data_IF_969584207851
#
_entry.id   IF_969584207851
#
_cell.length_a   1.000
_cell.length_b   1.000
_cell.length_c   1.000
_cell.angle_alpha   90.00
_cell.angle_beta   90.00
_cell.angle_gamma   90.00
#
_symmetry.space_group_name_H-M   'P 1'
#
loop_
_entity.id
_entity.type
_entity.pdbx_description
1 polymer ?
#
# COMPACT_ATOMS: atom_id res chain seq x y z
N UNK A 1 48.47 -37.55 -46.24
CA UNK A 1 47.46 -37.53 -46.41
C UNK A 1 47.28 -38.75 -45.05
N UNK A 2 46.47 -37.49 -44.20
CA UNK A 2 45.51 -36.77 -43.40
C UNK A 2 45.30 -36.31 -42.24
N UNK A 3 45.16 -35.46 -42.38
CA UNK A 3 44.23 -34.08 -41.11
C UNK A 3 44.80 -34.62 -39.95
N UNK A 4 46.02 -33.96 -38.85
CA UNK A 4 45.95 -33.48 -37.45
C UNK A 4 44.53 -32.60 -37.73
N UNK A 5 43.57 -32.96 -37.48
CA UNK A 5 42.22 -32.36 -36.40
C UNK A 5 42.73 -31.71 -35.20
N UNK A 6 43.28 -30.52 -35.09
CA UNK A 6 43.57 -30.25 -33.57
C UNK A 6 42.20 -29.11 -33.50
N UNK A 7 41.84 -30.18 -32.10
CA UNK A 7 40.37 -29.80 -31.49
C UNK A 7 40.43 -28.57 -30.86
N UNK A 8 40.67 -27.45 -31.55
CA UNK A 8 40.83 -26.12 -31.15
C UNK A 8 39.23 -25.50 -31.03
N UNK A 9 38.76 -25.76 -30.19
CA UNK A 9 37.64 -25.08 -29.43
C UNK A 9 36.81 -25.31 -28.18
N UNK A 10 37.78 -25.72 -27.10
CA UNK A 10 36.95 -25.93 -25.61
C UNK A 10 36.84 -25.17 -24.81
N UNK A 11 35.70 -24.04 -25.34
CA UNK A 11 35.23 -23.02 -24.31
C UNK A 11 33.87 -23.70 -23.72
N UNK A 12 33.84 -22.95 -22.41
CA UNK A 12 32.43 -24.09 -21.83
C UNK A 12 31.31 -24.13 -22.30
N UNK A 13 30.36 -25.62 -21.45
CA UNK A 13 29.25 -25.82 -22.29
C UNK A 13 28.29 -24.92 -22.30
N UNK A 14 27.94 -24.68 -20.71
CA UNK A 14 27.20 -23.92 -20.56
C UNK A 14 27.11 -21.92 -20.15
N UNK A 15 26.44 -21.17 -21.26
CA UNK A 15 26.66 -19.95 -21.19
C UNK A 15 25.80 -19.15 -21.15
N UNK A 16 24.75 -18.88 -19.75
CA UNK A 16 23.91 -17.88 -19.76
C UNK A 16 24.40 -16.75 -20.94
N UNK A 17 24.88 -15.82 -20.83
CA UNK A 17 25.17 -14.81 -21.85
C UNK A 17 24.02 -14.97 -23.45
N UNK A 18 23.98 -16.56 -23.71
CA UNK A 18 23.59 -16.70 -24.45
C UNK A 18 22.11 -16.16 -25.12
N UNK A 19 21.43 -16.36 -23.82
CA UNK A 19 19.98 -15.91 -23.58
C UNK A 19 19.71 -14.59 -23.36
N UNK A 20 21.37 -14.01 -23.41
CA UNK A 20 21.25 -12.44 -22.58
C UNK A 20 21.79 -11.33 -24.02
N UNK A 21 21.68 -12.61 -25.18
CA UNK A 21 22.68 -11.52 -25.78
C UNK A 21 21.67 -10.57 -27.23
N UNK A 22 20.57 -10.88 -27.41
CA UNK A 22 19.84 -10.02 -28.44
C UNK A 22 18.24 -9.51 -26.98
N UNK A 23 17.60 -8.31 -27.33
CA UNK A 23 16.48 -7.90 -27.05
C UNK A 23 15.58 -8.87 -26.92
N UNK A 24 15.37 -9.46 -28.70
CA UNK A 24 14.57 -10.56 -28.29
C UNK A 24 14.37 -11.97 -27.76
N UNK A 25 15.84 -12.28 -27.30
CA UNK A 25 16.24 -13.72 -26.59
C UNK A 25 15.72 -13.34 -25.34
N UNK A 26 15.97 -11.90 -24.75
CA UNK A 26 15.74 -11.64 -23.32
C UNK A 26 14.37 -11.48 -23.09
N UNK A 27 13.33 -10.77 -24.04
CA UNK A 27 12.06 -11.05 -23.62
C UNK A 27 11.46 -12.33 -23.72
N UNK A 28 11.81 -13.08 -24.91
CA UNK A 28 11.14 -14.47 -24.71
C UNK A 28 11.36 -15.49 -23.44
N UNK A 29 12.21 -14.89 -22.42
CA UNK A 29 12.67 -16.03 -21.55
C UNK A 29 12.39 -15.03 -20.22
N UNK A 30 11.96 -13.88 -20.34
CA UNK A 30 11.23 -12.95 -19.62
C UNK A 30 10.48 -14.12 -18.47
N UNK A 31 10.76 -13.68 -16.95
CA UNK A 31 9.80 -14.65 -16.34
C UNK A 31 8.37 -13.41 -15.38
N UNK A 32 8.85 -12.42 -15.57
CA UNK A 32 7.92 -11.83 -14.76
C UNK A 32 7.74 -10.72 -15.71
N UNK A 33 6.57 -9.65 -15.84
CA UNK A 33 6.18 -8.53 -16.42
C UNK A 33 5.62 -7.93 -15.15
N UNK A 34 6.02 -5.91 -15.41
CA UNK A 34 4.49 -5.15 -14.98
C UNK A 34 3.69 -4.53 -16.19
N UNK A 35 2.47 -4.44 -15.31
CA UNK A 35 1.63 -3.99 -16.06
C UNK A 35 1.16 -2.75 -15.06
N UNK A 36 -0.26 -2.01 -15.71
CA UNK A 36 -0.72 -1.01 -14.99
C UNK A 36 -1.97 -1.56 -14.41
N UNK A 37 -2.36 -3.00 -15.09
CA UNK A 37 -3.40 -3.08 -13.89
C UNK A 37 -2.71 -4.16 -12.65
N UNK A 38 -1.53 -4.19 -12.66
CA UNK A 38 -0.26 -4.66 -11.18
C UNK A 38 -0.37 -3.23 -10.38
N UNK A 39 -1.19 -2.13 -10.58
CA UNK A 39 -0.68 -0.97 -9.43
C UNK A 39 -2.01 -0.48 -9.12
N UNK A 40 -1.69 0.38 -7.94
CA UNK A 40 -2.92 1.16 -7.16
C UNK A 40 -1.99 2.24 -6.95
N UNK A 41 -3.05 3.21 -7.02
CA UNK A 41 -2.57 4.84 -6.61
C UNK A 41 -2.98 5.29 -5.58
N UNK A 42 -1.72 5.60 -4.56
CA UNK A 42 -2.43 6.11 -3.39
C UNK A 42 -2.68 7.50 -3.51
N UNK A 43 -3.92 7.84 -3.00
CA UNK A 43 -4.19 9.63 -3.22
C UNK A 43 -4.51 10.57 -1.53
N UNK A 44 -3.90 11.14 -1.87
CA UNK A 44 -4.19 11.93 -0.41
C UNK A 44 -5.65 13.01 -0.70
N UNK A 45 -6.61 12.92 0.11
CA UNK A 45 -7.62 14.09 0.26
C UNK A 45 -7.49 15.06 1.41
N UNK A 46 -8.39 16.16 1.19
CA UNK A 46 -8.33 17.06 2.58
C UNK A 46 -9.63 17.96 2.33
N UNK A 47 -10.00 18.95 2.97
CA UNK A 47 -11.09 19.73 3.14
C UNK A 47 -10.84 20.70 2.04
N UNK A 48 -12.49 21.69 1.68
CA UNK A 48 -12.24 22.48 0.73
C UNK A 48 -12.59 21.99 -0.70
N UNK A 49 -12.27 23.34 -1.70
CA UNK A 49 -13.17 23.19 -2.93
C UNK A 49 -11.55 23.74 -3.51
N UNK A 50 -11.98 23.02 -5.12
CA UNK A 50 -10.87 23.48 -5.77
C UNK A 50 -9.21 23.64 -5.26
N UNK A 51 -8.88 23.48 -4.25
CA UNK A 51 -7.95 22.47 -3.52
C UNK A 51 -6.65 21.67 -3.89
N UNK A 52 -5.63 22.18 -3.99
CA UNK A 52 -4.24 21.25 -4.12
C UNK A 52 -2.80 21.41 -3.83
N UNK A 53 -2.69 21.30 -2.85
CA UNK A 53 -1.62 21.04 -1.83
C UNK A 53 -0.32 20.42 -1.71
N UNK A 54 0.51 20.97 -2.68
CA UNK A 54 1.94 20.15 -2.56
C UNK A 54 2.72 19.39 -1.18
N UNK A 55 2.97 17.94 -1.30
CA UNK A 55 3.45 17.42 -0.15
C UNK A 55 4.76 17.71 -0.38
N UNK A 56 5.97 18.53 0.75
CA UNK A 56 7.26 19.00 0.55
C UNK A 56 7.78 17.34 0.22
N UNK A 57 7.99 16.69 0.87
CA UNK A 57 8.95 15.66 1.03
C UNK A 57 8.51 14.30 0.01
N UNK A 58 7.27 14.59 -0.85
CA UNK A 58 7.48 14.23 -1.81
C UNK A 58 6.85 14.28 -3.02
N UNK A 59 7.59 14.84 -3.78
CA UNK A 59 7.75 15.77 -4.79
C UNK A 59 6.71 15.14 -5.73
N UNK A 60 5.57 16.06 -6.52
CA UNK A 60 4.88 15.37 -7.15
C UNK A 60 3.43 15.04 -6.63
N UNK A 61 3.04 14.57 -5.59
CA UNK A 61 1.70 14.32 -4.73
C UNK A 61 1.65 15.60 -4.16
N UNK A 62 0.02 15.21 -3.52
CA UNK A 62 -0.36 16.30 -3.25
C UNK A 62 -1.49 15.78 -2.61
N UNK A 63 -2.12 16.74 -1.39
CA UNK A 63 -3.47 16.53 -1.04
C UNK A 63 -4.59 18.01 -1.57
N UNK A 64 -5.76 17.16 -2.08
CA UNK A 64 -6.70 17.01 -2.81
C UNK A 64 -7.94 17.78 -2.25
N UNK A 65 -8.88 18.95 -2.37
CA UNK A 65 -10.16 18.47 -2.22
C UNK A 65 -11.02 17.33 -2.90
N UNK A 66 -12.12 16.91 -2.47
CA UNK A 66 -12.96 16.02 -3.32
C UNK A 66 -12.83 16.23 -4.74
N UNK A 67 -13.29 17.56 -5.06
CA UNK A 67 -13.36 18.04 -6.48
C UNK A 67 -12.06 17.86 -7.53
N UNK A 68 -10.92 17.89 -6.78
CA UNK A 68 -9.69 17.75 -7.13
C UNK A 68 -9.20 15.84 -7.52
N UNK A 69 -9.46 15.28 -6.24
CA UNK A 69 -9.59 13.76 -6.36
C UNK A 69 -10.15 13.71 -7.24
N UNK A 70 -11.60 13.47 -7.81
CA UNK A 70 -12.20 12.96 -8.59
C UNK A 70 -11.75 13.19 -9.79
N UNK A 71 -10.87 14.32 -10.50
CA UNK A 71 -10.27 14.55 -11.66
C UNK A 71 -9.37 13.91 -11.76
N UNK A 72 -8.06 13.43 -10.40
CA UNK A 72 -7.40 12.65 -10.33
C UNK A 72 -7.37 11.27 -10.34
N UNK A 73 -8.86 10.92 -9.89
CA UNK A 73 -9.02 9.94 -10.36
C UNK A 73 -9.28 9.00 -11.58
N UNK A 74 -10.25 10.03 -12.24
CA UNK A 74 -10.41 9.83 -13.90
C UNK A 74 -8.67 10.29 -14.97
N UNK A 75 -7.91 9.88 -14.13
CA UNK A 75 -6.71 10.14 -15.20
C UNK A 75 -6.40 8.94 -14.57
N UNK A 76 -6.20 8.55 -13.49
CA UNK A 76 -5.42 7.20 -12.97
C UNK A 76 -6.39 5.93 -14.25
N UNK A 77 -7.98 6.43 -13.83
CA UNK A 77 -8.93 5.53 -14.92
C UNK A 77 -8.26 5.48 -16.46
N UNK A 78 -7.89 6.61 -16.86
CA UNK A 78 -7.32 6.44 -17.90
C UNK A 78 -6.04 5.98 -18.54
N UNK A 79 -5.39 5.72 -17.30
CA UNK A 79 -4.10 5.17 -17.73
C UNK A 79 -3.81 3.67 -17.53
N UNK A 80 -5.67 3.42 -17.12
CA UNK A 80 -5.96 1.86 -17.01
C UNK A 80 -5.13 1.05 -15.55
N UNK A 81 -5.05 2.05 -14.87
CA UNK A 81 -4.80 1.45 -13.17
C UNK A 81 -5.98 1.08 -12.78
N UNK A 82 -6.30 0.08 -12.09
CA UNK A 82 -7.87 -0.51 -11.69
C UNK A 82 -7.96 -0.05 -10.29
N UNK A 83 -7.32 0.55 -10.00
CA UNK A 83 -7.99 1.30 -8.37
C UNK A 83 -6.74 1.87 -7.78
N UNK A 84 -7.46 2.73 -6.89
CA UNK A 84 -7.14 3.61 -6.24
C UNK A 84 -6.79 3.24 -4.55
N UNK A 85 -6.13 3.70 -3.61
CA UNK A 85 -6.04 3.64 -1.95
C UNK A 85 -6.28 5.09 -1.67
N UNK A 86 -7.20 5.26 -1.12
CA UNK A 86 -7.20 7.11 -0.54
C UNK A 86 -7.08 6.80 1.15
N UNK A 87 -6.58 8.05 0.95
CA UNK A 87 -6.03 8.38 2.46
C UNK A 87 -6.24 10.05 3.27
N UNK A 88 -6.92 9.91 4.11
CA UNK A 88 -7.89 11.37 4.06
C UNK A 88 -6.44 12.07 5.45
N UNK A 89 -6.55 13.13 5.11
CA UNK A 89 -5.82 14.22 5.98
C UNK A 89 -7.02 15.09 6.61
N UNK A 90 -7.43 14.71 7.85
CA UNK A 90 -8.53 15.09 8.43
C UNK A 90 -7.92 16.31 9.56
N UNK A 91 -8.72 17.19 9.26
CA UNK A 91 -8.41 18.71 10.27
C UNK A 91 -7.92 18.86 11.64
N UNK A 92 -6.82 18.92 11.94
CA UNK A 92 -6.47 18.93 13.80
C UNK A 92 -7.72 19.29 14.67
N UNK A 93 -8.57 20.11 14.27
CA UNK A 93 -9.89 20.62 14.79
C UNK A 93 -10.75 19.11 15.31
N UNK A 94 -10.72 18.02 14.23
CA UNK A 94 -11.79 17.18 14.43
C UNK A 94 -10.63 15.75 15.03
N UNK A 95 -9.79 16.06 15.29
CA UNK A 95 -9.16 15.22 16.24
C UNK A 95 -9.16 15.17 17.78
N UNK A 96 -9.85 13.75 18.03
CA UNK A 96 -10.09 13.82 19.52
C UNK A 96 -9.26 12.10 19.92
N UNK A 97 -9.29 11.48 21.61
CA UNK A 97 -8.27 10.34 21.94
C UNK A 97 -9.42 9.27 21.31
N UNK A 98 -10.76 9.60 20.57
CA UNK A 98 -11.66 8.74 20.79
C UNK A 98 -11.91 8.24 19.43
N UNK A 99 -11.30 8.91 18.56
CA UNK A 99 -11.06 9.11 17.28
C UNK A 99 -12.73 9.62 16.65
N UNK A 100 -13.49 9.73 17.15
CA UNK A 100 -15.10 10.18 16.87
C UNK A 100 -15.50 10.58 15.52
N UNK A 101 -14.40 11.50 14.88
CA UNK A 101 -14.61 11.73 13.53
C UNK A 101 -14.54 10.60 12.31
N UNK A 102 -13.80 9.42 13.04
CA UNK A 102 -13.58 8.23 12.03
C UNK A 102 -15.26 7.92 11.75
N UNK A 103 -16.16 7.87 12.38
CA UNK A 103 -17.21 6.80 12.48
C UNK A 103 -18.37 8.46 12.05
N UNK A 104 -18.00 9.78 11.84
CA UNK A 104 -18.90 10.70 10.60
C UNK A 104 -19.66 9.98 9.53
N UNK A 105 -20.73 10.00 9.34
CA UNK A 105 -21.30 9.40 7.89
C UNK A 105 -20.94 10.44 7.12
N UNK A 106 -21.39 11.83 7.32
CA UNK A 106 -21.29 13.00 6.30
C UNK A 106 -19.62 13.69 6.58
N UNK A 107 -18.46 13.10 7.10
CA UNK A 107 -17.23 13.17 7.54
C UNK A 107 -16.40 13.35 6.30
N UNK A 108 -14.98 14.02 5.66
CA UNK A 108 -14.45 13.89 4.55
C UNK A 108 -14.02 12.50 3.83
N UNK A 109 -14.48 11.49 4.77
CA UNK A 109 -13.67 10.19 3.94
C UNK A 109 -14.85 9.50 3.27
N UNK A 110 -16.12 9.16 3.58
CA UNK A 110 -17.09 8.95 3.50
C UNK A 110 -18.02 9.70 2.05
N UNK A 111 -17.80 10.83 2.18
CA UNK A 111 -17.96 11.93 0.95
C UNK A 111 -17.33 11.88 -0.24
N UNK A 112 -16.00 11.88 0.34
CA UNK A 112 -15.15 11.42 -1.31
C UNK A 112 -14.94 10.08 -1.47
N UNK A 113 -15.48 9.10 -1.27
CA UNK A 113 -15.95 7.75 -1.35
C UNK A 113 -17.02 7.39 -2.52
N UNK A 114 -17.84 8.14 -2.20
CA UNK A 114 -19.42 8.47 -2.93
C UNK A 114 -18.94 9.57 -3.98
N UNK A 115 -18.19 10.34 -3.70
CA UNK A 115 -17.72 11.33 -5.06
C UNK A 115 -17.11 10.28 -6.32
N UNK A 116 -15.89 10.03 -5.67
CA UNK A 116 -15.28 8.55 -6.37
C UNK A 116 -16.34 7.79 -7.71
N UNK A 117 -16.97 6.78 -6.62
CA UNK A 117 -17.81 5.90 -7.17
C UNK A 117 -18.37 6.35 -8.03
N UNK A 118 -19.45 7.98 -8.04
CA UNK A 118 -20.68 8.24 -8.82
C UNK A 118 -19.48 8.65 -10.52
N UNK A 119 -18.31 9.49 -9.95
CA UNK A 119 -17.84 10.35 -11.00
C UNK A 119 -16.97 9.11 -12.05
N UNK A 120 -16.39 7.70 -11.11
CA UNK A 120 -15.37 6.50 -11.98
C UNK A 120 -15.74 5.38 -11.39
N UNK A 121 -17.54 5.17 -12.08
CA UNK A 121 -17.36 3.53 -11.33
C UNK A 121 -16.89 2.39 -11.55
N UNK A 122 -16.04 2.35 -12.31
CA UNK A 122 -15.58 1.11 -13.21
C UNK A 122 -14.19 1.36 -11.65
N UNK A 123 -13.32 2.41 -11.52
CA UNK A 123 -12.08 2.49 -10.43
C UNK A 123 -12.69 2.06 -9.13
N UNK A 124 -11.80 0.89 -9.10
CA UNK A 124 -11.81 0.23 -7.70
C UNK A 124 -11.60 1.12 -6.51
N UNK A 125 -12.43 1.49 -5.30
CA UNK A 125 -12.15 2.31 -4.51
C UNK A 125 -11.13 1.12 -2.98
N UNK A 126 -10.31 1.16 -2.59
CA UNK A 126 -9.55 0.69 -1.70
C UNK A 126 -9.48 1.83 -0.44
N UNK A 127 -9.93 1.34 1.11
CA UNK A 127 -9.92 2.49 1.69
C UNK A 127 -9.39 2.05 3.00
N UNK A 128 -8.33 2.89 3.95
CA UNK A 128 -7.77 2.48 4.55
C UNK A 128 -8.49 2.98 5.84
N UNK A 129 -8.51 1.59 6.83
CA UNK A 129 -9.15 1.30 8.21
C UNK A 129 -8.18 1.41 9.46
N UNK A 130 -7.75 2.73 10.32
CA UNK A 130 -6.96 2.88 11.06
C UNK A 130 -7.53 4.19 11.66
N UNK A 131 -7.16 4.73 13.00
CA UNK A 131 -7.62 5.70 13.57
C UNK A 131 -6.43 6.69 13.52
N UNK A 132 -5.10 6.21 13.28
CA UNK A 132 -4.11 7.39 13.04
C UNK A 132 -4.37 8.88 12.30
N UNK A 133 -5.19 8.83 11.71
CA UNK A 133 -5.57 10.16 11.25
C UNK A 133 -6.75 10.99 11.73
N UNK A 134 -7.35 10.13 12.64
CA UNK A 134 -8.61 10.59 13.35
C UNK A 134 -8.15 10.72 14.69
N UNK A 135 -7.03 10.13 16.07
CA UNK A 135 -6.65 10.13 16.75
C UNK A 135 -5.54 11.77 16.81
N UNK A 136 -6.38 12.31 17.98
CA UNK A 136 -5.08 13.18 18.83
C UNK A 136 -3.77 12.53 19.27
N UNK A 137 -3.75 11.77 19.55
CA UNK A 137 -2.68 10.58 20.01
C UNK A 137 -1.81 10.27 18.49
N UNK A 138 -2.77 10.34 17.61
CA UNK A 138 -1.47 9.64 16.59
C UNK A 138 -1.24 8.18 16.64
N UNK A 139 -2.09 7.70 16.86
CA UNK A 139 -1.85 5.91 16.97
C UNK A 139 -2.75 5.41 16.36
N UNK A 140 -2.78 3.93 15.54
CA UNK A 140 -3.65 3.30 15.20
C UNK A 140 -4.98 2.99 15.69
N UNK A 141 -4.21 2.78 17.00
CA UNK A 141 -5.72 2.40 18.22
C UNK A 141 -6.12 3.13 19.16
N UNK A 142 -7.19 3.26 20.19
CA UNK A 142 -7.06 3.98 21.31
C UNK A 142 -5.74 3.86 22.07
N UNK A 143 -5.50 4.53 22.95
CA UNK A 143 -4.99 4.71 23.85
C UNK A 143 -5.34 4.81 25.01
N UNK A 144 -5.23 3.94 25.98
CA UNK A 144 -6.10 3.89 27.27
C UNK A 144 -4.58 3.49 28.26
N UNK A 145 -4.91 4.04 29.44
CA UNK A 145 -3.35 4.11 30.25
C UNK A 145 -2.31 3.91 30.11
N UNK A 146 -1.51 4.01 28.91
CA UNK A 146 -0.35 4.58 28.03
C UNK A 146 0.32 3.72 27.58
N UNK A 147 -1.02 2.55 26.66
CA UNK A 147 -1.10 1.96 26.07
C UNK A 147 -2.08 1.58 24.88
N UNK A 148 -1.91 1.04 23.68
CA UNK A 148 -2.81 0.90 23.03
C UNK A 148 -3.76 -0.20 22.93
N UNK A 149 -4.70 -0.38 23.43
CA UNK A 149 -5.99 -1.24 23.76
C UNK A 149 -6.45 -1.61 22.42
N UNK A 150 -5.89 -3.14 22.01
CA UNK A 150 -6.22 -3.97 21.13
C UNK A 150 -7.78 -3.72 21.49
N UNK A 151 -8.77 -4.50 22.29
CA UNK A 151 -9.95 -4.96 22.19
C UNK A 151 -10.91 -3.76 21.69
N UNK A 152 -10.24 -2.70 22.60
CA UNK A 152 -11.37 -1.51 22.76
C UNK A 152 -11.23 -1.17 21.48
N UNK A 153 -10.27 -1.37 20.15
CA UNK A 153 -9.84 -0.57 18.91
C UNK A 153 -10.79 -1.44 17.95
N UNK A 154 -11.31 -2.47 18.11
CA UNK A 154 -11.99 -3.64 17.23
C UNK A 154 -12.84 -3.48 17.07
N UNK A 155 -14.37 -2.69 17.63
CA UNK A 155 -15.21 -2.36 17.62
C UNK A 155 -15.56 -1.24 16.81
N UNK A 156 -14.40 0.27 16.86
CA UNK A 156 -14.20 1.35 16.13
C UNK A 156 -13.68 0.93 14.75
N UNK A 157 -13.15 0.03 14.36
CA UNK A 157 -12.24 -0.40 13.11
C UNK A 157 -13.90 -1.08 12.27
N UNK A 158 -14.23 -2.05 12.75
CA UNK A 158 -15.24 -2.65 12.21
C UNK A 158 -16.91 -1.71 11.72
N UNK A 159 -16.69 -0.76 12.67
CA UNK A 159 -17.74 0.53 12.18
C UNK A 159 -17.30 1.49 11.20
N UNK A 160 -16.14 2.04 11.02
CA UNK A 160 -15.84 2.33 10.30
C UNK A 160 -15.16 1.67 8.96
N UNK A 161 -15.60 0.03 8.88
CA UNK A 161 -15.62 -0.53 7.56
C UNK A 161 -16.66 -0.88 7.07
N UNK A 162 -17.89 -0.77 7.92
CA UNK A 162 -19.29 -1.07 7.44
C UNK A 162 -19.30 0.42 6.85
N UNK A 163 -18.69 1.58 7.34
CA UNK A 163 -19.32 2.71 6.91
C UNK A 163 -18.83 3.40 5.73
N UNK A 164 -17.52 2.60 5.65
CA UNK A 164 -16.49 3.02 4.32
C UNK A 164 -17.03 1.76 3.25
N UNK A 165 -17.74 0.72 3.15
CA UNK A 165 -18.68 -0.16 2.69
C UNK A 165 -20.19 0.51 2.20
N UNK A 166 -20.82 1.31 3.06
CA UNK A 166 -22.07 2.07 2.91
C UNK A 166 -21.74 3.05 1.71
N UNK A 167 -20.76 3.84 2.21
CA UNK A 167 -20.05 4.83 1.22
C UNK A 167 -19.70 4.52 -0.35
N UNK A 168 -19.73 2.80 -0.01
CA UNK A 168 -19.52 2.25 -1.41
C UNK A 168 -17.74 2.03 -2.26
N UNK A 169 -17.10 1.41 -1.19
CA UNK A 169 -15.65 1.13 -1.33
C UNK A 169 -15.67 -0.52 -1.44
N UNK A 170 -14.89 -0.64 -1.98
CA UNK A 170 -14.77 -2.25 -2.85
C UNK A 170 -13.83 -2.51 -2.13
N UNK A 171 -12.92 -2.64 -1.50
CA UNK A 171 -11.83 -3.03 -0.70
C UNK A 171 -11.70 -2.38 0.42
N UNK A 172 -11.94 -2.94 1.62
CA UNK A 172 -11.35 -2.52 3.29
C UNK A 172 -10.18 -2.88 2.72
N UNK A 173 -9.06 -2.11 3.31
CA UNK A 173 -8.16 -2.28 3.85
C UNK A 173 -7.36 -1.82 5.67
N UNK A 174 -7.38 -3.02 6.41
CA UNK A 174 -7.32 -2.72 7.66
C UNK A 174 -5.81 -1.97 7.74
N UNK A 175 -5.00 -1.12 8.38
CA UNK A 175 -3.94 -1.18 7.87
C UNK A 175 -3.57 -0.89 9.75
N UNK A 176 -4.38 -0.80 10.60
CA UNK A 176 -4.01 -0.54 12.08
C UNK A 176 -3.26 -1.96 12.76
N UNK A 177 -2.77 -3.17 12.43
CA UNK A 177 -2.22 -4.08 13.08
C UNK A 177 -2.95 -4.21 14.24
N UNK A 178 -3.59 -4.45 14.88
CA UNK A 178 -4.18 -5.20 15.82
C UNK A 178 -4.85 -6.39 15.97
N UNK A 179 -4.27 -7.28 16.81
CA UNK A 179 -4.89 -8.77 16.86
C UNK A 179 -6.25 -8.82 16.65
N UNK A 180 -6.99 -9.45 16.17
CA UNK A 180 -8.28 -10.02 15.36
C UNK A 180 -8.81 -9.29 14.99
N UNK A 181 -8.48 -7.67 13.78
CA UNK A 181 -9.29 -7.08 13.38
C UNK A 181 -9.65 -7.02 11.96
N UNK A 182 -9.46 -8.46 11.29
CA UNK A 182 -9.82 -8.78 9.75
C UNK A 182 -10.98 -9.23 10.33
N UNK A 183 -10.77 -10.40 11.44
CA UNK A 183 -12.30 -11.15 11.79
C UNK A 183 -13.11 -10.51 11.98
N UNK A 184 -13.12 -9.06 13.09
CA UNK A 184 -14.09 -8.35 13.57
C UNK A 184 -14.47 -7.53 12.48
N UNK A 185 -13.76 -6.84 11.44
CA UNK A 185 -14.50 -6.16 10.45
C UNK A 185 -15.07 -7.15 8.93
N UNK A 186 -14.38 -8.51 9.06
CA UNK A 186 -15.41 -9.38 8.35
C UNK A 186 -16.79 -9.43 8.69
N UNK A 187 -16.75 -10.32 10.09
CA UNK A 187 -17.99 -10.31 10.65
C UNK A 187 -19.01 -9.27 10.83
N UNK A 188 -18.57 -7.91 11.13
CA UNK A 188 -19.36 -6.38 10.91
C UNK A 188 -19.45 -6.30 9.32
N UNK A 189 -18.98 -6.32 8.51
CA UNK A 189 -19.07 -6.33 6.86
C UNK A 189 -20.47 -7.30 6.58
N UNK A 190 -20.34 -8.20 6.56
CA UNK A 190 -21.51 -9.26 6.47
C UNK A 190 -22.54 -9.23 7.42
N UNK A 191 -22.70 -9.00 8.54
CA UNK A 191 -23.56 -8.69 9.20
C UNK A 191 -24.55 -7.59 8.48
N UNK A 192 -23.63 -6.20 8.48
CA UNK A 192 -24.25 -5.19 7.49
C UNK A 192 -24.54 -5.41 5.87
N UNK A 193 -24.14 -6.35 5.62
CA UNK A 193 -24.90 -7.30 4.27
C UNK A 193 -24.08 -6.71 2.73
N UNK A 194 -22.83 -6.12 3.97
CA UNK A 194 -21.80 -6.26 2.59
C UNK A 194 -20.81 -7.43 2.37
N UNK A 195 -21.37 -8.63 1.85
CA UNK A 195 -20.76 -9.81 1.67
C UNK A 195 -19.86 -9.71 0.40
N UNK A 196 -19.75 -8.75 -0.63
CA UNK A 196 -18.89 -8.86 -1.91
C UNK A 196 -17.84 -7.57 -1.26
N UNK A 197 -17.90 -7.06 -0.41
CA UNK A 197 -17.04 -6.20 -0.14
C UNK A 197 -15.57 -6.71 0.42
N UNK A 198 -14.38 -6.86 -0.71
CA UNK A 198 -13.44 -7.80 0.03
C UNK A 198 -12.20 -6.79 1.00
N UNK A 199 -11.49 -7.62 1.91
CA UNK A 199 -10.26 -7.15 2.91
C UNK A 199 -9.23 -7.54 2.25
N UNK A 200 -8.33 -6.33 2.21
CA UNK A 200 -6.85 -6.42 1.70
C UNK A 200 -6.61 -6.01 3.40
N UNK A 201 -6.05 -7.18 3.59
CA UNK A 201 -5.07 -7.08 5.36
C UNK A 201 -3.99 -6.24 4.97
N UNK A 202 -3.86 -5.32 5.59
CA UNK A 202 -2.13 -5.43 6.12
C UNK A 202 -1.58 -6.29 7.12
N UNK A 203 -0.88 -7.39 6.47
CA UNK A 203 -0.70 -8.57 7.25
C UNK A 203 0.34 -8.45 7.99
N UNK A 204 1.88 -7.94 6.93
CA UNK A 204 2.76 -7.65 7.34
C UNK A 204 3.52 -6.19 7.50
N UNK A 205 2.78 -5.18 8.24
CA UNK A 205 3.18 -3.74 8.43
C UNK A 205 4.28 -3.79 9.76
N UNK A 206 5.34 -3.67 9.15
CA UNK A 206 6.43 -3.17 10.21
C UNK A 206 6.83 -1.95 10.75
N UNK A 207 7.37 -1.70 11.91
CA UNK A 207 7.71 -0.81 12.53
C UNK A 207 8.62 0.26 12.07
N UNK A 208 8.49 0.63 10.38
CA UNK A 208 9.44 0.79 10.02
C UNK A 208 9.82 2.78 9.84
N UNK A 209 11.34 3.41 9.71
CA UNK A 209 11.19 4.24 9.50
C UNK A 209 11.16 5.17 7.67
N UNK A 210 10.53 4.32 7.08
CA UNK A 210 10.40 4.70 5.92
C UNK A 210 8.84 5.44 5.50
N UNK A 211 8.47 5.49 6.64
CA UNK A 211 6.87 6.10 7.01
C UNK A 211 6.81 8.39 7.45
N UNK A 212 8.20 8.33 7.19
CA UNK A 212 8.19 9.82 7.27
C UNK A 212 7.45 10.55 6.14
N UNK A 213 7.72 10.37 5.64
CA UNK A 213 7.02 10.88 4.68
C UNK A 213 5.17 10.95 4.17
N UNK A 214 5.15 9.90 4.73
CA UNK A 214 3.54 9.71 4.65
C UNK A 214 3.06 10.30 5.96
N UNK A 215 3.75 10.34 6.91
CA UNK A 215 3.23 11.18 8.47
C UNK A 215 3.42 12.46 8.09
N UNK A 216 4.12 13.21 7.52
CA UNK A 216 3.79 14.08 6.95
C UNK A 216 2.32 14.99 6.08
N UNK A 217 2.38 13.47 5.13
CA UNK A 217 1.30 14.03 4.09
C UNK A 217 0.17 13.87 4.75
N UNK A 218 -0.19 13.26 6.11
CA UNK A 218 -1.43 12.88 6.93
C UNK A 218 -1.34 13.68 7.99
N UNK A 219 -0.30 14.55 8.49
CA UNK A 219 -0.44 14.87 9.62
C UNK A 219 -0.60 13.64 11.06
N UNK A 220 -0.15 12.83 10.99
CA UNK A 220 -0.70 11.17 11.90
C UNK A 220 0.51 10.57 12.72
N UNK A 221 1.93 11.72 12.52
CA UNK A 221 2.92 11.23 13.56
C UNK A 221 2.25 10.90 15.38
N UNK A 222 2.89 9.91 15.39
CA UNK A 222 2.38 10.03 17.31
C UNK A 222 2.95 10.82 17.72
N UNK A 223 2.18 11.86 18.56
CA UNK A 223 2.20 12.74 19.40
C UNK A 223 3.56 12.65 20.49
N UNK A 224 4.16 13.79 20.47
CA UNK A 224 4.95 13.63 22.27
C UNK A 224 4.17 13.95 22.99
N UNK A 225 2.84 13.37 23.74
CA UNK A 225 2.51 13.75 24.99
C UNK A 225 3.16 12.75 26.07
N UNK A 226 2.11 13.26 27.31
CA UNK A 226 2.68 12.14 28.55
C UNK A 226 1.60 11.16 28.28
N UNK A 227 2.02 10.04 28.84
CA UNK A 227 1.45 9.20 28.98
C UNK A 227 0.81 8.34 27.26
N UNK A 228 1.29 8.92 26.43
CA UNK A 228 1.04 8.38 25.19
C UNK A 228 2.72 7.57 24.43
N UNK A 229 2.54 6.92 23.84
CA UNK A 229 3.95 5.90 23.37
C UNK A 229 4.16 6.49 22.39
N UNK A 230 5.48 6.83 22.01
CA UNK A 230 6.36 7.57 21.00
C UNK A 230 6.48 6.58 19.81
N UNK A 231 6.05 5.94 19.72
CA UNK A 231 6.45 4.92 18.69
C UNK A 231 5.13 3.82 18.44
N UNK A 232 5.07 3.17 17.20
CA UNK A 232 4.21 1.83 16.80
C UNK A 232 4.57 0.61 17.44
N UNK A 233 5.97 0.53 17.91
CA UNK A 233 6.30 -0.72 17.98
C UNK A 233 5.81 -1.97 18.69
N UNK A 234 4.73 -1.53 19.60
CA UNK A 234 4.09 -2.55 20.83
C UNK A 234 2.87 -3.23 19.55
N UNK A 235 2.78 -2.48 18.19
CA UNK A 235 1.72 -3.86 17.37
C UNK A 235 2.26 -3.63 15.89
N UNK A 236 3.19 -2.41 15.68
CA UNK A 236 3.71 -3.11 13.85
C UNK A 236 4.86 -3.79 14.34
N UNK A 237 5.02 -4.85 13.33
CA UNK A 237 6.58 -5.83 13.39
C UNK A 237 7.47 -5.18 13.55
N UNK A 238 8.13 -6.31 14.16
CA UNK A 238 10.09 -5.99 14.68
C UNK A 238 10.79 -6.41 12.91
N UNK A 239 11.28 -5.27 12.58
CA UNK A 239 11.96 -5.84 11.03
C UNK A 239 12.61 -6.46 11.19
N UNK A 240 13.42 -7.23 12.11
CA UNK A 240 13.56 -8.48 12.03
C UNK A 240 13.35 -9.65 12.06
N UNK A 241 12.25 -9.53 11.79
CA UNK A 241 11.09 -10.82 11.81
C UNK A 241 10.55 -11.08 10.45
N UNK A 242 11.28 -12.09 10.21
CA UNK A 242 10.68 -12.86 9.08
C UNK A 242 9.72 -13.59 9.02
N UNK A 243 9.66 -14.26 9.82
CA UNK A 243 9.09 -15.80 10.36
C UNK A 243 7.60 -15.71 10.52
N UNK A 244 7.48 -14.38 11.59
CA UNK A 244 6.71 -13.99 11.71
C UNK A 244 5.31 -13.61 11.41
N UNK A 245 5.94 -12.85 9.83
CA UNK A 245 4.92 -12.24 8.61
C UNK A 245 4.16 -13.63 8.33
N UNK A 246 4.71 -14.98 8.62
CA UNK A 246 4.06 -15.97 8.07
C UNK A 246 2.66 -16.42 9.24
N UNK A 247 3.59 -16.26 10.11
CA UNK A 247 2.26 -16.47 11.30
C UNK A 247 1.04 -15.20 11.12
N UNK A 248 0.91 -14.07 11.19
CA UNK A 248 0.05 -13.17 10.90
C UNK A 248 -0.68 -13.08 9.61
N UNK A 249 0.10 -13.90 8.45
CA UNK A 249 -0.68 -14.15 7.74
C UNK A 249 -1.74 -15.41 7.67
N UNK A 250 -0.83 -16.48 8.69
CA UNK A 250 -1.86 -17.44 8.81
C UNK A 250 -3.75 -17.06 9.75
N UNK A 251 -2.95 -16.02 10.51
CA UNK A 251 -4.09 -15.43 11.35
C UNK A 251 -5.43 -14.87 10.31
N UNK A 252 -4.59 -13.56 9.22
CA UNK A 252 -5.30 -13.00 8.65
C UNK A 252 -6.48 -14.10 7.31
N UNK A 253 -5.85 -14.45 7.71
CA UNK A 253 -6.43 -15.55 6.34
C UNK A 253 -7.51 -17.04 7.68
N UNK A 254 -7.03 -16.90 8.67
CA UNK A 254 -8.04 -17.66 9.00
C UNK A 254 -9.51 -16.92 9.14
N UNK A 255 -9.50 -15.94 9.56
CA UNK A 255 -9.93 -14.61 9.90
C UNK A 255 -10.62 -13.73 8.88
N UNK A 256 -10.79 -14.17 7.33
CA UNK A 256 -11.15 -13.78 6.03
C UNK A 256 -10.56 -12.58 5.28
N UNK A 257 -9.49 -12.58 5.42
CA UNK A 257 -8.76 -11.44 4.40
C UNK A 257 -9.18 -12.17 2.92
N UNK A 258 -8.75 -11.35 1.67
CA UNK A 258 -9.51 -11.64 0.57
C UNK A 258 -7.49 -11.82 0.22
N UNK A 259 -7.01 -10.27 0.31
CA UNK A 259 -5.70 -10.05 0.02
C UNK A 259 -4.94 -10.09 0.88
N UNK A 260 -3.43 -10.50 1.36
CA UNK A 260 -2.69 -10.52 2.03
C UNK A 260 -0.96 -9.32 1.64
N UNK A 261 -1.07 -8.58 3.09
CA UNK A 261 0.03 -7.16 2.06
C UNK A 261 0.92 -6.95 2.83
N UNK A 262 2.37 -6.83 2.30
CA UNK A 262 4.26 -6.63 3.20
C UNK A 262 3.55 -5.13 2.92
N UNK A 263 3.96 -4.27 3.86
CA UNK A 263 4.27 -3.07 4.16
C UNK A 263 5.73 -2.65 5.16
N UNK A 264 6.77 -2.07 4.92
CA UNK A 264 6.94 -1.54 3.45
C UNK A 264 7.16 -2.50 2.27
N UNK A 265 8.00 -1.83 1.41
CA UNK A 265 8.14 -3.07 -0.05
C UNK A 265 9.33 -3.15 -0.04
N UNK A 266 10.21 -2.20 -0.90
CA UNK A 266 11.81 -2.61 -1.02
C UNK A 266 12.68 -3.70 0.05
N UNK A 267 12.11 -3.03 1.06
CA UNK A 267 13.33 -3.34 2.44
C UNK A 267 12.76 -4.99 2.65
N UNK A 268 11.88 -5.64 2.50
CA UNK A 268 11.20 -6.48 2.93
C UNK A 268 10.55 -6.91 1.23
N UNK A 269 11.50 -7.37 0.63
CA UNK A 269 11.13 -7.99 -0.72
C UNK A 269 11.48 -9.79 -0.51
N UNK A 270 11.76 -10.02 0.52
CA UNK A 270 12.22 -11.86 1.21
C UNK A 270 11.03 -11.95 2.13
N UNK A 271 10.21 -10.98 2.66
CA UNK A 271 9.08 -11.40 3.48
C UNK A 271 7.63 -11.64 2.44
N UNK A 272 7.94 -10.67 1.30
CA UNK A 272 6.63 -10.72 0.00
C UNK A 272 6.93 -12.27 -0.53
N UNK A 273 7.89 -12.58 -0.68
CA UNK A 273 8.49 -14.20 -1.14
C UNK A 273 7.98 -14.90 -0.14
N UNK A 274 8.36 -14.88 1.20
CA UNK A 274 8.25 -15.97 2.37
C UNK A 274 6.69 -16.22 2.19
N UNK A 275 5.70 -15.11 1.96
CA UNK A 275 4.50 -14.97 1.93
C UNK A 275 4.18 -15.80 0.62
N UNK A 276 4.76 -15.20 -0.69
CA UNK A 276 4.02 -15.83 -2.02
C UNK A 276 4.30 -17.83 -2.01
N UNK A 277 5.26 -18.32 -0.98
CA UNK A 277 5.91 -19.25 -1.36
C UNK A 277 4.72 -20.16 -0.49
N UNK A 278 4.49 -19.17 1.25
CA UNK A 278 4.08 -20.13 1.85
C UNK A 278 2.31 -20.51 1.44
N UNK A 279 1.61 -19.42 0.96
CA UNK A 279 0.27 -19.10 0.54
C UNK A 279 0.47 -18.74 -1.17
N UNK A 280 0.90 -19.71 -1.69
CA UNK A 280 0.99 -19.24 -3.54
C UNK A 280 -1.00 -19.10 -3.63
N UNK A 281 -1.61 -19.55 -3.25
CA UNK A 281 -3.40 -19.51 -3.76
C UNK A 281 -3.91 -18.03 -2.83
N UNK A 282 -2.90 -17.46 -2.39
CA UNK A 282 -3.33 -15.96 -1.86
C UNK A 282 -2.81 -14.61 -2.84
N UNK A 283 -3.55 -13.97 -3.07
CA UNK A 283 -2.96 -12.51 -3.88
C UNK A 283 -1.89 -11.68 -2.78
N UNK A 284 -1.30 -11.47 -3.26
CA UNK A 284 -0.01 -11.02 -2.31
C UNK A 284 -0.09 -8.52 -2.87
N UNK A 285 -0.57 -8.43 -2.07
CA UNK A 285 -0.07 -7.17 -2.41
C UNK A 285 1.09 -6.39 -1.88
N UNK A 286 1.86 -5.45 -2.22
CA UNK A 286 2.95 -4.92 -1.13
C UNK A 286 3.01 -3.21 -1.41
N UNK A 287 3.35 -2.46 -0.66
CA UNK A 287 3.38 -1.45 -0.82
C UNK A 287 4.64 -0.85 -0.63
N UNK A 288 5.06 -0.10 -1.99
CA UNK A 288 6.20 0.87 -2.31
C UNK A 288 5.92 2.25 -1.51
N UNK A 289 6.80 2.33 -0.17
CA UNK A 289 5.87 3.09 0.74
C UNK A 289 6.43 4.44 0.33
N UNK A 290 5.98 5.65 1.12
CA UNK A 290 6.36 7.22 0.53
C UNK A 290 7.51 7.42 1.08
N UNK A 291 8.77 6.74 1.78
CA UNK A 291 10.17 7.33 2.01
C UNK A 291 11.03 6.33 0.59
N UNK A 292 10.08 5.29 0.33
CA UNK A 292 10.41 4.90 -1.07
C UNK A 292 10.49 5.44 -2.04
N UNK A 293 9.65 5.81 -2.69
CA UNK A 293 9.00 7.27 -3.09
C UNK A 293 9.89 7.74 -3.43
N UNK A 294 10.42 8.75 -2.15
CA UNK A 294 10.66 10.26 -1.60
C UNK A 294 12.60 9.80 -1.94
N UNK A 295 12.82 8.80 -1.91
CA UNK A 295 14.09 8.53 -1.82
C UNK A 295 14.56 8.34 -3.30
N UNK A 296 14.13 7.46 -4.49
CA UNK A 296 14.52 7.64 -5.79
C UNK A 296 14.16 8.91 -6.29
N UNK A 297 12.77 9.93 -5.72
CA UNK A 297 12.86 11.24 -6.31
C UNK A 297 14.00 12.17 -5.68
N UNK A 298 14.43 12.01 -4.48
CA UNK A 298 15.65 12.78 -4.40
C UNK A 298 16.60 12.36 -5.00
N UNK A 299 16.89 11.04 -5.27
CA UNK A 299 18.50 10.73 -6.00
C UNK A 299 18.45 11.10 -7.14
N UNK A 300 17.24 11.00 -8.10
CA UNK A 300 17.10 11.46 -9.59
C UNK A 300 17.02 12.91 -9.32
N UNK A 301 16.30 14.21 -9.04
CA UNK A 301 16.09 15.26 -8.84
C UNK A 301 17.70 15.77 -8.69
N UNK A 302 18.63 14.75 -7.99
CA UNK A 302 20.08 15.35 -8.14
C UNK A 302 20.44 14.50 -9.44
N UNK A 303 20.01 14.04 -10.24
CA UNK A 303 20.75 13.53 -11.61
C UNK A 303 21.91 12.13 -11.02
N UNK A 304 21.55 11.46 -9.94
CA UNK A 304 21.95 10.36 -9.53
C UNK A 304 21.61 8.95 -10.26
N UNK A 305 20.23 9.24 -10.22
CA UNK A 305 19.39 7.82 -11.49
C UNK A 305 19.20 8.41 -12.21
N UNK A 306 18.24 7.49 -13.42
CA UNK A 306 17.32 7.67 -14.22
C UNK A 306 16.05 7.41 -13.37
N UNK A 307 15.28 8.17 -13.16
CA UNK A 307 14.36 8.08 -12.82
C UNK A 307 12.97 6.92 -13.11
N UNK A 308 12.84 6.96 -14.57
CA UNK A 308 11.80 6.00 -15.29
C UNK A 308 12.67 4.54 -14.76
N UNK A 309 13.78 4.61 -15.31
CA UNK A 309 14.81 3.25 -15.51
C UNK A 309 14.91 2.84 -13.71
N UNK A 310 14.88 3.23 -12.58
CA UNK A 310 14.90 2.73 -11.49
C UNK A 310 13.64 2.17 -10.96
N UNK A 311 12.78 3.30 -11.19
CA UNK A 311 11.31 2.75 -10.68
C UNK A 311 10.77 1.59 -11.58
N UNK A 312 11.00 1.51 -12.56
CA UNK A 312 10.61 0.26 -13.16
C UNK A 312 11.15 -0.70 -12.97
N UNK A 313 12.50 -0.78 -12.33
CA UNK A 313 13.62 -1.97 -11.53
C UNK A 313 12.85 -2.18 -10.01
N UNK A 314 12.65 -1.37 -9.88
CA UNK A 314 11.51 -1.11 -8.38
C UNK A 314 10.71 -2.40 -8.16
N UNK A 315 9.80 -1.59 -9.48
CA UNK A 315 8.36 -2.48 -9.67
C UNK A 315 9.17 -4.01 -10.32
N UNK A 316 9.57 -3.79 -10.77
CA UNK A 316 10.10 -5.20 -11.44
C UNK A 316 10.93 -6.48 -10.21
N UNK A 317 11.59 -5.97 -9.33
CA UNK A 317 11.87 -5.58 -8.26
C UNK A 317 10.51 -6.76 -7.51
N UNK A 318 9.28 -5.96 -7.07
CA UNK A 318 7.90 -6.72 -6.48
C UNK A 318 7.74 -7.87 -7.13
N UNK A 319 7.35 -7.56 -8.60
CA UNK A 319 6.54 -8.58 -9.22
C UNK A 319 7.61 -10.08 -9.13
N UNK A 320 8.47 -9.89 -9.46
CA UNK A 320 9.83 -10.46 -9.31
C UNK A 320 9.85 -11.56 -7.85
N UNK A 321 9.48 -10.86 -6.62
CA UNK A 321 9.44 -11.47 -5.37
C UNK A 321 8.21 -12.28 -5.16
N UNK A 322 7.00 -11.34 -5.65
CA UNK A 322 5.68 -12.59 -6.07
C UNK A 322 4.88 -11.90 -5.58
N UNK A 323 4.76 -10.29 -5.84
CA UNK A 323 3.99 -9.76 -5.62
C UNK A 323 2.96 -9.48 -6.90
N UNK A 324 1.18 -9.58 -6.49
CA UNK A 324 0.01 -9.73 -7.66
C UNK A 324 -0.42 -8.64 -7.78
N UNK A 325 0.01 -7.01 -6.70
CA UNK A 325 -0.55 -5.99 -6.47
C UNK A 325 0.57 -5.16 -5.57
N UNK A 326 0.65 -3.73 -6.35
CA UNK A 326 1.50 -3.10 -6.11
C UNK A 326 0.91 -1.80 -5.63
N UNK A 327 0.78 -1.04 -4.96
CA UNK A 327 0.64 0.06 -3.97
C UNK A 327 1.92 1.52 -4.17
N UNK A 328 2.01 2.16 -5.19
CA UNK A 328 3.20 3.02 -5.52
C UNK A 328 2.39 4.36 -5.85
N UNK A 329 3.10 5.74 -5.14
CA UNK A 329 3.08 6.99 -5.54
C UNK A 329 3.58 6.83 -7.36
N UNK A 330 4.43 5.95 -7.51
CA UNK A 330 4.42 6.36 -9.06
C UNK A 330 3.54 5.76 -10.17
N UNK A 331 2.51 5.19 -9.37
CA UNK A 331 1.56 4.47 -10.21
C UNK A 331 1.34 5.14 -12.12
N UNK A 332 0.87 6.14 -11.76
CA UNK A 332 0.59 7.50 -13.26
C UNK A 332 1.72 7.41 -13.66
N UNK A 333 2.75 7.49 -13.10
CA UNK A 333 4.61 7.58 -14.13
C UNK A 333 4.91 6.40 -14.43
N UNK A 334 5.20 5.10 -13.69
CA UNK A 334 5.28 4.29 -14.31
C UNK A 334 4.16 3.44 -15.53
N UNK A 335 2.54 3.91 -15.31
CA UNK A 335 1.76 3.46 -16.40
C UNK A 335 2.04 3.80 -17.62
N UNK A 336 2.25 5.01 -17.59
CA UNK A 336 2.86 6.16 -18.64
C UNK A 336 3.73 5.26 -19.61
N UNK A 337 5.02 5.41 -18.93
CA UNK A 337 6.40 4.65 -19.52
C UNK A 337 6.03 2.92 -19.78
N UNK A 338 4.84 2.59 -19.28
CA UNK A 338 4.64 1.12 -20.24
C UNK A 338 4.61 0.74 -20.77
N UNK A 339 3.34 2.17 -21.51
CA UNK A 339 2.80 2.36 -22.50
C UNK A 339 3.40 2.36 -24.03
#
# INVERSE_FOLDING_TARGET
>A
MNLLLTDTLTGPKERPRRLRRTKGLRSMVQENHVRPSDLVAPLFLMEGSERREPIASMPGQFRMSVDQLVEECREVESLQIPAVALFPAIPDVLKDADATEALNPEGLYPRAIRAVKEACPDLLVITDVALDPYSSDGHDGLVRDGAIDNDATLPLLADMAVLHAEAGADLIAPSDMMDGRVGAVRTALDQGGYTDVGILAYTAKYASAFYGPFREALDSAPRQLTDVPGDKKTYQMNPANAHEAVREASLDIAEGADILMVKPGLPYLDVVRALKEAFPEYPIAVYNVSGEYAMIKAAAGNGWLDEPAVVLEALMGFKRAGADIILTYHAKDAARWLS
#
